data_IF_515074255611
#
_entry.id   IF_515074255611
#
_cell.length_a   1.000
_cell.length_b   1.000
_cell.length_c   1.000
_cell.angle_alpha   90.00
_cell.angle_beta   90.00
_cell.angle_gamma   90.00
#
_symmetry.space_group_name_H-M   'P 1'
#
loop_
_entity.id
_entity.type
_entity.pdbx_description
1 polymer ?
#
# COMPACT_ATOMS: atom_id res chain seq x y z
N UNK A 1 -2.59 -5.08 -36.89
CA UNK A 1 -1.13 -5.01 -36.03
C UNK A 1 -1.46 -3.74 -35.09
N UNK A 2 -2.25 -2.88 -34.99
CA UNK A 2 -2.33 -1.68 -34.10
C UNK A 2 -3.13 -1.59 -32.80
N UNK A 3 -4.21 -3.08 -32.28
CA UNK A 3 -4.28 -3.03 -31.62
C UNK A 3 -3.86 -3.82 -30.25
N UNK A 4 -3.05 -4.77 -31.08
CA UNK A 4 -1.79 -5.09 -29.89
C UNK A 4 -1.03 -4.40 -29.04
N UNK A 5 -0.68 -3.00 -29.97
CA UNK A 5 0.20 -2.38 -29.37
C UNK A 5 -0.38 -1.39 -28.21
N UNK A 6 -1.79 -1.61 -28.19
CA UNK A 6 -2.96 -0.90 -27.15
C UNK A 6 -2.76 -1.47 -26.02
N UNK A 7 -2.55 -2.92 -26.13
CA UNK A 7 -2.61 -3.79 -25.12
C UNK A 7 -1.71 -4.06 -24.30
N UNK A 8 -0.43 -4.04 -25.00
CA UNK A 8 0.56 -3.87 -24.49
C UNK A 8 1.59 -2.80 -23.76
N UNK A 9 1.16 -1.87 -23.75
CA UNK A 9 1.39 -0.20 -23.20
C UNK A 9 0.69 -0.42 -21.75
N UNK A 10 -1.04 -1.27 -21.74
CA UNK A 10 -1.62 -1.19 -20.76
C UNK A 10 -0.31 -2.51 -19.91
N UNK A 11 -0.19 -3.43 -20.27
CA UNK A 11 0.59 -3.93 -19.25
C UNK A 11 1.94 -3.73 -18.64
N UNK A 12 3.04 -2.77 -19.08
CA UNK A 12 3.85 -2.64 -19.06
C UNK A 12 3.98 -1.83 -17.60
N UNK A 13 2.90 -0.76 -17.29
CA UNK A 13 2.92 -0.41 -16.03
C UNK A 13 2.36 -1.35 -14.49
N UNK A 14 1.72 -2.51 -15.11
CA UNK A 14 1.49 -3.21 -14.09
C UNK A 14 2.47 -4.13 -13.33
N UNK A 15 3.56 -4.52 -14.26
CA UNK A 15 4.98 -5.19 -14.01
C UNK A 15 5.77 -4.03 -13.65
N UNK A 16 5.70 -3.32 -13.94
CA UNK A 16 6.46 -2.05 -13.20
C UNK A 16 5.79 -1.49 -11.49
N UNK A 17 5.18 -1.79 -11.30
CA UNK A 17 4.55 -1.26 -9.83
C UNK A 17 4.76 -2.95 -9.32
N UNK A 18 5.32 -4.00 -9.68
CA UNK A 18 5.80 -5.27 -8.96
C UNK A 18 7.38 -4.70 -8.76
N UNK A 19 7.78 -4.24 -9.23
CA UNK A 19 9.52 -4.09 -8.97
C UNK A 19 9.75 -3.33 -8.07
N UNK A 20 9.29 -2.28 -7.33
CA UNK A 20 9.55 -1.97 -5.98
C UNK A 20 9.54 -2.54 -4.53
N UNK A 21 8.88 -4.03 -4.91
CA UNK A 21 9.03 -4.91 -3.82
C UNK A 21 10.23 -5.83 -3.42
N UNK A 22 11.05 -5.91 -4.99
CA UNK A 22 12.14 -6.74 -4.65
C UNK A 22 13.34 -6.14 -4.37
N UNK A 23 13.57 -4.74 -4.20
CA UNK A 23 14.88 -4.04 -4.25
C UNK A 23 15.04 -3.73 -2.56
N UNK A 24 14.23 -4.60 -1.38
CA UNK A 24 14.29 -3.72 -0.22
C UNK A 24 15.37 -4.83 0.32
N UNK A 25 16.17 -5.90 -0.48
CA UNK A 25 16.88 -6.53 0.27
C UNK A 25 18.21 -6.38 0.14
N UNK A 26 19.04 -5.00 0.35
CA UNK A 26 20.65 -5.25 0.07
C UNK A 26 20.67 -3.94 1.28
N UNK A 27 20.93 -3.88 2.95
CA UNK A 27 21.54 -3.42 3.59
C UNK A 27 22.62 -4.35 4.31
N UNK A 28 23.91 -4.06 4.39
CA UNK A 28 24.70 -4.50 5.10
C UNK A 28 25.00 -5.67 6.01
N UNK A 29 25.64 -7.14 5.56
CA UNK A 29 25.57 -7.89 6.46
C UNK A 29 26.76 -8.67 5.59
N UNK A 30 27.98 -9.15 6.27
CA UNK A 30 28.92 -9.95 5.65
C UNK A 30 28.43 -11.12 6.00
N UNK A 31 27.72 -12.35 5.36
CA UNK A 31 27.42 -13.82 5.75
C UNK A 31 28.50 -14.86 6.10
N UNK A 32 29.71 -14.30 5.44
CA UNK A 32 30.88 -15.00 6.23
C UNK A 32 31.82 -14.58 7.80
N UNK A 33 31.31 -13.77 8.51
CA UNK A 33 32.02 -13.66 10.09
C UNK A 33 30.30 -13.28 10.54
N UNK A 34 29.11 -13.24 10.47
CA UNK A 34 28.21 -13.54 11.85
C UNK A 34 27.02 -13.39 10.91
N UNK A 35 25.89 -14.01 11.43
CA UNK A 35 24.92 -14.36 11.17
C UNK A 35 23.63 -13.08 10.93
N UNK A 36 23.59 -12.99 9.74
CA UNK A 36 22.60 -11.60 9.54
C UNK A 36 21.49 -11.47 9.56
N UNK A 37 21.12 -10.44 10.28
CA UNK A 37 19.23 -10.91 10.75
C UNK A 37 18.69 -10.11 9.49
N UNK A 38 18.05 -11.06 8.53
CA UNK A 38 16.93 -10.69 7.47
C UNK A 38 16.00 -9.53 7.46
N UNK A 39 16.04 -9.12 9.24
CA UNK A 39 14.98 -8.05 9.58
C UNK A 39 15.76 -6.83 9.61
N UNK A 40 16.84 -7.07 9.87
CA UNK A 40 17.62 -5.69 10.07
C UNK A 40 17.35 -4.91 11.63
N UNK A 41 16.65 -5.45 12.09
CA UNK A 41 15.81 -4.52 13.41
C UNK A 41 17.32 -5.09 14.72
N UNK A 42 17.58 -3.98 15.42
CA UNK A 42 18.59 -4.04 16.64
C UNK A 42 17.56 -3.61 17.81
N UNK A 43 16.60 -3.37 18.04
CA UNK A 43 15.84 -3.42 18.77
C UNK A 43 14.46 -3.32 18.73
N UNK A 44 13.59 -3.80 19.51
CA UNK A 44 11.93 -3.94 19.51
C UNK A 44 11.39 -2.51 18.73
N UNK A 45 11.68 -1.28 18.90
CA UNK A 45 11.35 -0.23 18.26
C UNK A 45 11.35 -0.20 17.12
N UNK A 46 12.35 -0.97 16.63
CA UNK A 46 13.04 -0.54 15.38
C UNK A 46 12.15 -2.08 14.43
N UNK A 47 12.12 -3.39 15.28
CA UNK A 47 11.28 -4.08 14.46
C UNK A 47 9.43 -3.50 14.26
N UNK A 48 9.17 -2.88 15.19
CA UNK A 48 7.68 -2.22 15.09
C UNK A 48 7.83 -1.22 13.70
N UNK A 49 8.75 -0.78 14.14
CA UNK A 49 8.96 0.28 13.06
C UNK A 49 8.80 -0.39 11.49
N UNK A 50 9.63 -1.30 11.34
CA UNK A 50 9.42 -1.92 10.12
C UNK A 50 8.72 -2.99 9.77
N UNK A 51 8.04 -3.45 10.69
CA UNK A 51 6.42 -4.23 10.23
C UNK A 51 5.18 -3.14 9.43
N UNK A 52 5.51 -1.85 10.63
CA UNK A 52 4.90 -0.45 9.94
C UNK A 52 4.89 0.04 8.79
N UNK A 53 6.02 0.27 8.32
CA UNK A 53 6.54 0.37 6.87
C UNK A 53 6.35 -0.70 5.81
N UNK A 54 6.46 -2.37 6.33
CA UNK A 54 6.16 -3.54 5.07
C UNK A 54 4.15 -3.10 5.36
N UNK A 55 3.50 -2.76 5.66
CA UNK A 55 2.11 -2.91 6.04
C UNK A 55 1.67 -0.93 5.40
N UNK A 56 2.58 -0.71 4.97
CA UNK A 56 1.94 1.07 4.75
C UNK A 56 2.65 0.75 3.19
N UNK A 57 3.79 -0.24 2.88
CA UNK A 57 3.60 -0.49 1.29
C UNK A 57 2.69 -1.57 0.41
N UNK A 58 2.06 -2.14 1.75
CA UNK A 58 1.10 -3.24 0.94
C UNK A 58 -0.24 -2.92 1.45
N UNK A 59 -0.41 -1.95 2.13
CA UNK A 59 -1.79 -1.47 2.46
C UNK A 59 -1.94 -0.07 1.27
N UNK A 60 -0.98 0.61 0.46
CA UNK A 60 -1.24 1.28 -0.51
C UNK A 60 -1.40 1.34 -1.50
N UNK A 61 -1.03 -0.01 -2.03
CA UNK A 61 -1.63 -0.63 -3.62
C UNK A 61 -3.21 -1.85 -3.14
N UNK A 62 -3.32 -1.86 -2.20
CA UNK A 62 -4.39 -2.60 -1.46
C UNK A 62 -5.26 -2.08 -1.87
N UNK A 63 -5.34 -0.52 -1.19
CA UNK A 63 -6.57 0.46 -0.75
C UNK A 63 -6.88 1.01 -2.49
N UNK A 64 -6.22 0.77 -3.43
CA UNK A 64 -6.32 0.92 -4.87
C UNK A 64 -7.20 0.31 -5.61
N UNK A 65 -6.79 -1.21 -5.10
CA UNK A 65 -7.96 -2.70 -5.72
C UNK A 65 -9.22 -2.29 -5.31
N UNK A 66 -8.78 -2.23 -3.69
CA UNK A 66 -10.40 -1.62 -3.42
C UNK A 66 -11.25 -0.60 -3.62
N UNK A 67 -10.87 0.79 -4.39
CA UNK A 67 -11.43 1.69 -4.82
C UNK A 67 -11.88 1.10 -6.21
N UNK A 68 -10.78 0.68 -7.06
CA UNK A 68 -11.23 0.00 -8.46
C UNK A 68 -12.91 -0.70 -7.95
N UNK A 69 -12.77 -1.69 -7.30
CA UNK A 69 -14.11 -2.38 -6.77
C UNK A 69 -15.12 -2.21 -6.57
N UNK A 70 -14.76 -1.10 -5.39
CA UNK A 70 -16.11 -0.02 -5.28
C UNK A 70 -16.78 0.53 -6.51
N UNK A 71 -16.02 1.74 -7.59
CA UNK A 71 -16.33 1.47 -8.54
C UNK A 71 -16.97 0.36 -9.82
N UNK A 72 -16.05 -0.38 -9.31
CA UNK A 72 -17.13 -1.32 -10.33
C UNK A 72 -18.73 -1.83 -10.20
N UNK A 73 -18.68 -1.93 -8.45
CA UNK A 73 -19.95 -2.42 -7.93
C UNK A 73 -20.72 -1.21 -8.18
N UNK A 74 -20.83 -0.24 -8.30
CA UNK A 74 -21.95 1.17 -8.21
C UNK A 74 -21.99 1.25 -10.08
N UNK A 75 -20.99 0.81 -10.93
CA UNK A 75 -21.64 0.94 -12.34
C UNK A 75 -22.42 -0.69 -12.96
N UNK A 76 -21.70 -1.96 -11.92
CA UNK A 76 -22.85 -2.84 -12.21
C UNK A 76 -24.30 -2.40 -11.44
N UNK A 77 -24.63 -2.11 -10.15
CA UNK A 77 -25.96 -1.92 -10.21
C UNK A 77 -27.39 -1.06 -10.59
N UNK A 78 -26.29 -0.72 -11.88
CA UNK A 78 -28.10 -0.88 -12.67
C UNK A 78 -29.18 0.27 -12.21
N UNK A 79 -29.44 0.61 -10.90
CA UNK A 79 -30.25 1.71 -10.70
C UNK A 79 -31.07 0.61 -9.37
N UNK A 80 -30.39 -0.86 -9.07
CA UNK A 80 -30.98 -1.62 -7.90
C UNK A 80 -30.66 -0.96 -6.69
N UNK A 81 -31.42 -0.69 -5.76
CA UNK A 81 -31.16 0.07 -4.78
C UNK A 81 -30.81 -0.58 -3.35
N UNK A 82 -30.61 -2.11 -3.61
CA UNK A 82 -29.99 -2.84 -3.02
C UNK A 82 -28.58 -3.05 -3.27
N UNK A 83 -28.26 -3.13 -4.42
CA UNK A 83 -26.89 -3.10 -5.15
C UNK A 83 -25.96 -1.98 -5.30
N UNK A 84 -26.62 -0.31 -5.12
CA UNK A 84 -26.54 0.72 -4.78
C UNK A 84 -25.85 0.95 -3.19
N UNK A 85 -27.04 0.43 -2.28
CA UNK A 85 -26.41 0.45 -0.85
C UNK A 85 -25.30 -0.37 -0.36
N UNK A 86 -25.19 -1.30 -0.93
CA UNK A 86 -23.85 -1.92 -1.11
C UNK A 86 -22.61 -1.33 -1.72
N UNK A 87 -22.93 -0.60 -2.93
CA UNK A 87 -21.54 -0.04 -3.26
C UNK A 87 -21.13 1.28 -2.34
N UNK A 88 -21.94 1.75 -2.09
CA UNK A 88 -21.59 2.93 -1.23
C UNK A 88 -21.12 2.67 0.41
N UNK A 89 -21.62 1.83 0.72
CA UNK A 89 -20.86 1.39 2.24
C UNK A 89 -19.68 0.70 1.43
N UNK A 90 -19.22 -0.26 0.69
CA UNK A 90 -18.06 -0.43 0.52
C UNK A 90 -16.94 0.34 -0.33
N UNK A 91 -17.65 1.76 -0.80
CA UNK A 91 -16.76 3.29 -0.93
C UNK A 91 -16.38 3.48 0.04
N UNK A 92 -16.94 3.79 1.30
CA UNK A 92 -16.48 3.84 2.37
C UNK A 92 -15.76 3.47 3.16
N UNK A 93 -15.72 1.85 2.97
CA UNK A 93 -14.54 1.68 3.72
C UNK A 93 -13.36 1.49 2.71
N UNK A 94 -13.51 1.69 1.48
CA UNK A 94 -12.44 1.63 1.04
C UNK A 94 -11.93 3.57 1.61
N UNK A 95 -12.46 4.23 2.01
CA UNK A 95 -12.33 5.65 1.74
C UNK A 95 -11.36 5.95 3.18
N UNK A 96 -12.10 5.21 3.89
CA UNK A 96 -11.45 4.83 5.64
C UNK A 96 -10.86 4.03 5.42
N UNK A 97 -10.07 3.22 4.79
CA UNK A 97 -8.77 1.93 4.31
C UNK A 97 -7.58 3.18 3.91
N UNK A 98 -8.08 3.87 2.77
CA UNK A 98 -7.27 5.21 2.37
C UNK A 98 -6.64 6.27 3.72
N UNK A 99 -7.68 6.73 3.95
CA UNK A 99 -7.49 7.88 5.23
C UNK A 99 -6.59 6.83 6.42
N UNK A 100 -7.06 5.47 6.33
CA UNK A 100 -6.85 4.79 7.67
C UNK A 100 -4.92 5.08 7.35
N UNK A 101 -4.00 4.93 5.86
CA UNK A 101 -2.89 4.29 5.89
C UNK A 101 -1.78 5.80 5.75
N UNK A 102 -2.99 6.97 5.08
CA UNK A 102 -2.30 8.57 4.92
C UNK A 102 -2.51 8.78 6.21
N UNK A 103 -3.22 8.79 7.18
CA UNK A 103 -3.98 9.28 8.34
C UNK A 103 -2.30 8.79 9.75
N UNK A 104 -2.19 7.40 9.37
CA UNK A 104 -0.91 6.76 10.13
C UNK A 104 0.31 8.03 9.85
N UNK A 105 0.36 7.74 8.56
CA UNK A 105 1.68 8.78 8.06
C UNK A 105 1.95 10.01 8.88
N UNK A 106 0.43 10.73 8.74
CA UNK A 106 0.32 11.91 9.14
C UNK A 106 0.52 12.47 10.41
N UNK A 107 0.27 11.35 11.26
CA UNK A 107 0.06 11.40 12.93
C UNK A 107 1.61 11.29 13.51
N UNK A 108 2.41 10.35 12.95
CA UNK A 108 3.55 10.29 13.22
C UNK A 108 4.75 11.40 12.86
N UNK A 109 4.19 11.84 12.10
CA UNK A 109 5.24 13.24 11.22
C UNK A 109 4.54 14.57 12.41
N UNK A 110 3.24 14.69 12.78
CA UNK A 110 3.06 15.63 13.67
C UNK A 110 3.42 15.16 15.22
N UNK A 111 3.93 14.22 15.20
CA UNK A 111 4.28 13.84 16.76
C UNK A 111 5.72 13.97 16.89
N UNK A 112 6.87 13.84 15.58
CA UNK A 112 7.75 14.11 15.56
C UNK A 112 8.24 15.28 15.33
N UNK A 113 7.25 16.49 14.38
CA UNK A 113 7.64 17.85 14.81
C UNK A 113 7.16 18.57 15.95
N UNK A 114 6.52 17.86 17.44
CA UNK A 114 5.93 18.74 18.02
C UNK A 114 7.28 18.03 18.89
N UNK A 115 7.66 16.79 19.22
CA UNK A 115 8.52 16.40 19.50
C UNK A 115 10.35 17.19 19.54
N UNK A 116 10.52 17.46 18.23
CA UNK A 116 11.96 18.28 17.78
C UNK A 116 11.83 19.90 18.41
N UNK A 117 10.22 20.36 18.69
CA UNK A 117 10.26 22.23 19.41
C UNK A 117 10.43 21.99 20.24
N UNK A 118 10.51 20.95 21.42
CA UNK A 118 10.98 20.60 22.72
C UNK A 118 12.18 20.35 22.92
#
# INVERSE_FOLDING_TARGET
MKSIFHLLRFLTPSLIFLLPVFTLAIIGCNPAVEICNPIQSSTFADLMAKIADIAAKIGLPLVVVFMIYAGFLFVSARGDEEQLKKAKTTFFWAVIGALLVVGANAISLAIENFASQL
#
